data_IF_884839274846
#
_entry.id   IF_884839274846
#
_cell.length_a   1.000
_cell.length_b   1.000
_cell.length_c   1.000
_cell.angle_alpha   90.00
_cell.angle_beta   90.00
_cell.angle_gamma   90.00
#
_symmetry.space_group_name_H-M   'P 1'
#
loop_
_entity.id
_entity.type
_entity.pdbx_description
1 polymer ?
#
# COMPACT_ATOMS: atom_id res chain seq x y z
N UNK A 1 -15.42 4.71 -23.48
CA UNK A 1 -15.58 5.07 -22.28
C UNK A 1 -16.00 3.84 -21.39
N UNK A 2 -15.13 4.35 -20.14
CA UNK A 2 -15.32 3.56 -18.96
C UNK A 2 -17.00 3.79 -18.81
N UNK A 3 -17.30 2.62 -17.85
CA UNK A 3 -18.83 2.24 -17.36
C UNK A 3 -18.40 3.66 -16.11
N UNK A 4 -19.47 4.21 -15.97
CA UNK A 4 -19.48 5.01 -15.11
C UNK A 4 -19.18 4.12 -13.47
N UNK A 5 -18.45 4.47 -12.79
CA UNK A 5 -18.33 3.57 -11.49
C UNK A 5 -19.36 3.64 -10.55
N UNK A 6 -19.61 2.57 -10.18
CA UNK A 6 -20.87 2.65 -8.89
C UNK A 6 -20.79 3.58 -7.48
N UNK A 7 -21.94 4.28 -7.17
CA UNK A 7 -21.73 4.94 -6.26
C UNK A 7 -21.35 3.87 -5.03
N UNK A 8 -20.64 4.54 -4.15
CA UNK A 8 -20.25 4.10 -2.75
C UNK A 8 -21.91 4.11 -1.83
N UNK A 9 -22.43 3.17 -2.21
CA UNK A 9 -23.84 2.74 -1.52
C UNK A 9 -23.15 2.56 -0.09
N UNK A 10 -22.88 3.24 0.79
CA UNK A 10 -22.62 3.16 2.54
C UNK A 10 -22.84 4.18 3.45
N UNK A 11 -23.41 4.08 4.31
CA UNK A 11 -23.64 5.30 5.69
C UNK A 11 -21.95 5.40 6.01
N UNK A 12 -21.83 6.49 6.53
CA UNK A 12 -20.60 7.69 6.63
C UNK A 12 -20.93 8.20 7.99
N UNK A 13 -20.57 7.83 9.20
CA UNK A 13 -20.23 8.55 10.44
C UNK A 13 -20.03 9.42 10.18
N UNK A 14 -20.05 10.84 11.07
CA UNK A 14 -18.94 11.80 11.40
C UNK A 14 -18.47 11.49 12.62
N UNK A 15 -17.02 11.49 12.51
CA UNK A 15 -16.63 11.32 13.95
C UNK A 15 -15.42 11.91 13.62
N UNK A 16 -14.31 12.08 15.06
CA UNK A 16 -13.24 13.00 15.12
C UNK A 16 -12.26 11.86 14.50
N UNK A 17 -11.78 11.86 13.88
CA UNK A 17 -11.01 10.78 12.96
C UNK A 17 -9.72 10.80 13.99
N UNK A 18 -9.01 11.92 14.18
CA UNK A 18 -7.79 11.97 14.85
C UNK A 18 -8.01 11.33 16.30
N UNK A 19 -9.20 11.76 16.95
CA UNK A 19 -9.72 11.20 18.58
C UNK A 19 -9.62 9.84 18.71
N UNK A 20 -10.45 9.30 17.40
CA UNK A 20 -10.64 7.95 17.18
C UNK A 20 -9.73 6.88 16.98
N UNK A 21 -8.08 7.50 16.90
CA UNK A 21 -6.38 6.94 16.81
C UNK A 21 -5.87 6.09 17.83
N UNK A 22 -5.53 5.25 18.02
CA UNK A 22 -5.09 4.59 19.42
C UNK A 22 -3.46 4.33 19.09
N UNK A 23 -2.59 4.42 19.88
CA UNK A 23 -0.97 4.28 19.64
C UNK A 23 -0.70 3.33 19.10
N UNK A 24 -1.73 2.46 19.22
CA UNK A 24 -1.03 0.89 18.75
C UNK A 24 -1.36 0.49 17.47
N UNK A 25 -2.07 1.28 16.43
CA UNK A 25 -2.92 1.19 15.68
C UNK A 25 -1.73 1.64 13.99
N UNK A 26 -2.11 0.45 13.03
CA UNK A 26 -1.21 1.24 11.94
C UNK A 26 -1.99 1.83 11.02
N UNK A 27 -2.27 3.27 10.73
CA UNK A 27 -3.52 3.83 9.72
C UNK A 27 -2.38 3.70 8.48
N UNK A 28 -2.81 3.38 6.94
CA UNK A 28 -2.35 3.03 5.71
C UNK A 28 -3.49 4.74 4.65
N UNK A 29 -3.05 5.13 4.38
CA UNK A 29 -3.84 6.56 3.55
C UNK A 29 -3.12 6.18 1.99
N UNK A 30 -4.54 6.15 1.03
CA UNK A 30 -4.40 6.11 0.09
C UNK A 30 -4.79 7.53 -0.80
N UNK A 31 -4.43 8.53 -1.03
CA UNK A 31 -4.35 9.73 -1.39
C UNK A 31 -5.09 9.94 -2.81
N UNK A 32 -6.42 10.38 -2.60
CA UNK A 32 -6.54 11.11 -4.45
C UNK A 32 -5.78 11.87 -5.19
N UNK A 33 -5.65 11.05 -6.38
CA UNK A 33 -4.18 12.12 -6.70
C UNK A 33 -5.03 11.49 -8.65
N UNK A 34 -5.65 10.93 -8.68
CA UNK A 34 -6.60 10.41 -10.20
C UNK A 34 -5.58 9.49 -10.65
N UNK A 35 -5.11 9.13 -12.01
CA UNK A 35 -4.86 7.73 -12.38
C UNK A 35 -2.95 8.03 -12.01
N UNK A 36 -2.75 7.33 -10.29
CA UNK A 36 -1.79 7.60 -10.16
C UNK A 36 -1.44 7.53 -8.75
N UNK A 37 -0.65 6.93 -7.92
CA UNK A 37 -0.30 7.01 -6.65
C UNK A 37 0.60 7.80 -5.77
N UNK A 38 -0.22 7.96 -4.26
CA UNK A 38 0.43 8.50 -3.27
C UNK A 38 -0.06 8.30 -1.64
N UNK A 39 0.85 7.60 -1.48
CA UNK A 39 0.34 6.63 -0.36
C UNK A 39 1.11 6.78 1.01
N UNK A 40 0.61 6.59 2.03
CA UNK A 40 1.41 7.20 3.34
C UNK A 40 1.04 5.63 4.47
N UNK A 41 1.98 5.52 5.11
CA UNK A 41 1.89 4.72 6.08
C UNK A 41 1.87 5.01 7.59
N UNK A 42 1.09 5.06 8.60
CA UNK A 42 1.24 6.06 9.94
C UNK A 42 1.77 4.86 11.14
N UNK A 43 2.97 4.38 11.47
CA UNK A 43 3.17 3.00 12.26
C UNK A 43 2.71 3.34 13.90
N UNK A 44 2.43 2.43 14.46
CA UNK A 44 2.33 2.11 15.41
C UNK A 44 3.32 3.14 16.53
N UNK A 45 3.27 3.65 17.62
CA UNK A 45 3.99 4.06 18.39
C UNK A 45 4.84 3.06 18.94
N UNK A 46 6.45 3.63 18.58
CA UNK A 46 7.78 2.42 19.28
C UNK A 46 7.84 2.70 20.84
N UNK A 47 8.90 1.62 20.95
CA UNK A 47 8.67 1.58 22.90
C UNK A 47 9.36 2.94 23.30
N UNK A 48 10.12 3.92 22.65
CA UNK A 48 10.62 5.07 22.64
C UNK A 48 9.48 6.41 22.60
N UNK A 49 8.28 5.68 22.41
CA UNK A 49 7.28 6.60 22.42
C UNK A 49 6.90 7.45 21.36
N UNK A 50 7.46 6.78 20.05
CA UNK A 50 7.58 8.14 18.82
C UNK A 50 6.85 7.21 17.83
N UNK A 51 6.02 7.52 17.10
CA UNK A 51 5.79 7.54 15.86
C UNK A 51 6.29 7.81 14.30
N UNK A 52 6.50 6.80 13.85
CA UNK A 52 6.99 6.94 12.35
C UNK A 52 5.95 7.34 11.50
N UNK A 53 6.22 7.18 10.00
CA UNK A 53 5.53 7.38 8.57
C UNK A 53 6.33 6.25 7.53
N UNK A 54 5.76 5.49 6.65
CA UNK A 54 6.12 5.23 5.60
C UNK A 54 5.51 5.80 4.51
N UNK A 55 6.32 6.14 3.69
CA UNK A 55 5.67 6.61 2.04
C UNK A 55 6.12 6.00 1.16
N UNK A 56 5.21 5.84 0.02
CA UNK A 56 5.09 4.97 -0.76
C UNK A 56 4.74 5.51 -1.92
N UNK A 57 5.34 6.03 -3.25
CA UNK A 57 4.99 7.20 -4.25
C UNK A 57 4.52 8.76 -3.83
N UNK A 58 4.45 9.53 -4.42
CA UNK A 58 4.36 10.65 -4.66
C UNK A 58 3.68 11.33 -6.50
N UNK A 59 2.78 10.91 -6.53
CA UNK A 59 2.69 11.41 -7.58
C UNK A 59 2.19 13.01 -8.04
N UNK A 60 1.97 13.36 -6.41
CA UNK A 60 1.74 14.97 -6.53
C UNK A 60 2.57 15.71 -5.52
N UNK A 61 2.79 17.16 -5.36
CA UNK A 61 3.23 17.78 -4.61
C UNK A 61 2.25 18.22 -3.38
N UNK A 62 1.10 18.14 -3.69
CA UNK A 62 -0.39 18.36 -2.79
C UNK A 62 -0.50 17.72 -2.03
N UNK A 63 -0.73 16.48 -1.90
CA UNK A 63 -1.12 15.14 -0.98
C UNK A 63 0.06 15.32 -0.07
N UNK A 64 0.72 14.09 -0.12
CA UNK A 64 1.71 13.91 0.93
C UNK A 64 2.23 14.79 1.63
N UNK A 65 2.61 15.81 1.06
CA UNK A 65 3.75 16.80 2.41
C UNK A 65 2.47 17.51 2.64
N UNK A 66 1.07 17.57 2.39
CA UNK A 66 0.55 18.53 3.02
C UNK A 66 -0.24 17.53 4.57
N UNK A 67 -0.22 16.43 3.91
CA UNK A 67 -0.68 15.09 5.15
C UNK A 67 0.26 14.75 6.16
N UNK A 68 1.46 15.06 5.94
CA UNK A 68 2.43 15.01 7.05
C UNK A 68 2.50 16.35 7.54
N UNK A 69 1.93 17.32 7.55
CA UNK A 69 1.89 18.47 7.66
C UNK A 69 0.49 18.47 8.84
N UNK A 70 0.02 18.05 8.41
CA UNK A 70 -1.38 17.57 8.66
C UNK A 70 -1.40 16.94 10.30
N UNK A 71 -0.65 15.80 9.74
CA UNK A 71 -0.09 14.83 11.06
C UNK A 71 0.67 15.51 12.00
N UNK A 72 1.76 16.03 11.66
CA UNK A 72 2.51 16.57 12.87
C UNK A 72 1.34 17.44 13.52
N UNK A 73 0.72 18.85 12.47
CA UNK A 73 -0.11 19.30 13.57
C UNK A 73 -0.90 18.98 14.62
N UNK A 74 -1.48 17.44 14.19
CA UNK A 74 -2.41 16.86 15.31
C UNK A 74 -1.70 16.40 16.85
N UNK A 75 -0.40 16.18 16.08
CA UNK A 75 0.46 15.54 17.45
C UNK A 75 0.48 14.03 16.72
N UNK A 76 0.05 13.45 16.02
CA UNK A 76 0.28 12.37 15.53
C UNK A 76 1.73 11.58 15.33
N UNK A 77 2.51 12.64 14.57
CA UNK A 77 4.06 13.01 14.63
C UNK A 77 4.73 13.49 15.05
N UNK A 78 6.12 13.12 15.15
CA UNK A 78 6.62 14.40 16.07
C UNK A 78 7.26 15.83 15.28
N UNK A 79 7.68 16.93 15.82
CA UNK A 79 7.66 18.11 15.08
C UNK A 79 8.96 17.57 14.56
N UNK A 80 10.03 18.27 13.51
CA UNK A 80 11.13 17.72 12.91
C UNK A 80 12.11 18.67 14.15
N UNK A 81 13.07 18.30 15.21
CA UNK A 81 13.95 18.51 16.17
C UNK A 81 14.70 18.45 15.16
N UNK A 82 15.30 19.83 14.80
CA UNK A 82 16.85 19.41 14.65
C UNK A 82 18.13 18.98 15.81
N UNK A 83 18.23 17.26 14.75
CA UNK A 83 19.10 16.82 15.95
C UNK A 83 20.58 17.67 16.07
N UNK A 84 21.01 17.46 17.16
CA UNK A 84 21.90 18.14 17.88
C UNK A 84 23.40 17.38 17.08
N UNK A 85 23.41 17.87 15.67
CA UNK A 85 24.64 16.95 14.92
C UNK A 85 24.57 16.86 13.24
N UNK A 86 23.28 17.21 13.13
CA UNK A 86 22.27 16.49 11.59
C UNK A 86 22.02 15.77 11.14
N UNK A 87 22.18 14.83 12.40
CA UNK A 87 21.62 13.38 12.04
C UNK A 87 20.12 13.01 12.03
N UNK A 88 19.78 12.16 10.59
CA UNK A 88 17.97 12.57 10.51
C UNK A 88 17.30 12.08 11.98
N UNK A 89 16.40 12.55 12.00
CA UNK A 89 15.28 12.12 13.31
C UNK A 89 14.59 10.67 13.05
N UNK A 90 14.99 10.44 11.92
CA UNK A 90 14.23 9.17 11.37
C UNK A 90 12.83 8.84 11.28
N UNK A 91 12.05 10.07 11.69
CA UNK A 91 10.22 10.31 11.73
C UNK A 91 9.78 10.16 10.57
N UNK A 92 10.39 9.73 9.89
CA UNK A 92 10.37 9.35 8.13
C UNK A 92 10.88 7.89 7.82
N UNK A 93 10.50 7.03 8.26
CA UNK A 93 11.59 5.97 8.58
C UNK A 93 12.13 4.87 7.22
N UNK A 94 10.81 5.47 6.06
CA UNK A 94 11.01 4.90 4.89
C UNK A 94 10.36 5.67 3.45
N UNK A 95 10.74 5.71 2.48
CA UNK A 95 10.50 6.50 1.10
C UNK A 95 10.60 5.32 0.08
N UNK A 96 9.37 5.13 -0.61
CA UNK A 96 9.81 4.10 -1.68
C UNK A 96 8.92 4.76 -2.69
N UNK A 97 9.72 4.30 -3.95
CA UNK A 97 9.51 4.94 -5.05
C UNK A 97 9.41 3.61 -5.69
N UNK A 98 8.29 3.20 -6.09
CA UNK A 98 7.86 1.85 -6.84
C UNK A 98 8.36 1.10 -8.44
N UNK A 99 8.55 2.56 -9.29
CA UNK A 99 9.24 2.74 -10.19
C UNK A 99 8.67 4.19 -10.66
N UNK A 100 9.49 4.30 -11.81
CA UNK A 100 10.40 5.51 -12.21
C UNK A 100 8.97 6.36 -13.15
N UNK A 101 7.40 6.32 -13.28
CA UNK A 101 6.72 6.80 -13.87
C UNK A 101 6.66 8.23 -13.03
N UNK A 102 5.99 9.31 -13.76
CA UNK A 102 5.77 10.50 -13.47
C UNK A 102 4.59 9.95 -12.55
N UNK A 103 3.08 9.74 -12.70
CA UNK A 103 2.17 9.22 -11.89
C UNK A 103 2.34 8.76 -10.25
N UNK A 104 3.74 8.51 -9.82
CA UNK A 104 4.14 7.61 -8.89
C UNK A 104 5.32 8.68 -8.37
N UNK A 105 6.00 9.42 -9.01
CA UNK A 105 7.49 10.39 -8.29
C UNK A 105 7.36 11.37 -8.73
N UNK A 106 6.34 12.17 -9.31
CA UNK A 106 5.81 13.75 -9.94
C UNK A 106 6.10 14.44 -8.81
N UNK A 107 5.76 13.68 -7.83
CA UNK A 107 6.07 15.08 -6.91
C UNK A 107 7.10 14.69 -5.14
N UNK A 108 8.10 13.25 -5.75
CA UNK A 108 9.29 13.20 -5.33
C UNK A 108 10.58 14.11 -4.63
N UNK A 109 10.71 14.54 -6.36
CA UNK A 109 12.10 15.71 -5.28
C UNK A 109 11.62 16.76 -4.49
N UNK A 110 10.12 17.15 -4.52
CA UNK A 110 9.64 18.02 -3.41
C UNK A 110 9.76 17.37 -2.23
N UNK A 111 8.78 16.19 -2.23
CA UNK A 111 9.10 15.44 -1.11
C UNK A 111 9.83 15.54 -0.34
N UNK A 112 11.67 14.93 -1.01
CA UNK A 112 12.55 14.71 -0.19
C UNK A 112 13.32 15.86 -0.42
N UNK A 113 12.99 17.00 -0.57
CA UNK A 113 13.54 18.31 -0.55
C UNK A 113 12.89 18.88 0.73
N UNK A 114 11.90 18.74 1.46
CA UNK A 114 10.89 19.27 2.48
C UNK A 114 11.04 18.46 3.56
N UNK A 115 11.66 17.32 3.42
CA UNK A 115 11.80 16.36 4.51
C UNK A 115 12.91 15.53 4.48
N UNK A 116 14.01 16.62 4.50
CA UNK A 116 15.53 15.88 4.10
C UNK A 116 16.12 15.61 5.17
N UNK A 117 16.40 15.88 6.48
CA UNK A 117 16.93 15.61 8.29
C UNK A 117 15.82 14.56 8.44
N UNK A 118 14.82 14.04 8.31
CA UNK A 118 13.73 13.01 8.59
C UNK A 118 13.83 11.59 8.07
N UNK A 119 14.40 11.89 6.64
CA UNK A 119 14.46 10.35 6.03
C UNK A 119 15.49 9.57 6.54
N UNK A 120 15.30 8.19 6.83
CA UNK A 120 15.97 7.22 7.13
C UNK A 120 16.56 6.34 6.17
N UNK A 121 15.54 6.20 5.52
CA UNK A 121 15.57 4.60 4.05
C UNK A 121 15.19 5.43 3.22
N UNK A 122 15.59 5.00 1.89
CA UNK A 122 14.63 5.44 0.44
C UNK A 122 15.31 3.73 -0.13
N UNK A 123 14.02 3.54 -1.30
CA UNK A 123 13.76 2.13 -1.89
C UNK A 123 13.25 2.75 -3.40
N UNK A 124 14.26 1.94 -4.28
CA UNK A 124 13.76 2.38 -5.83
C UNK A 124 14.02 0.51 -6.02
N UNK A 125 13.39 0.26 -7.21
CA UNK A 125 13.40 -1.05 -8.02
C UNK A 125 15.38 -0.94 -8.79
N UNK A 126 15.38 0.16 -8.72
CA UNK A 126 16.77 -0.20 -9.73
C UNK A 126 16.73 -0.04 -10.92
N UNK A 127 15.00 0.53 -11.26
CA UNK A 127 15.05 0.76 -13.00
C UNK A 127 15.74 2.43 -13.45
N UNK A 128 16.73 2.14 -14.18
CA UNK A 128 17.08 3.09 -14.85
C UNK A 128 16.08 3.94 -15.64
N UNK A 129 15.33 5.60 -15.65
CA UNK A 129 14.91 5.57 -16.35
C UNK A 129 15.68 6.96 -17.21
N UNK A 130 15.01 8.08 -17.81
CA UNK A 130 15.93 9.11 -18.54
C UNK A 130 15.04 10.07 -18.31
N UNK A 131 13.51 10.73 -17.61
CA UNK A 131 12.54 11.69 -17.70
C UNK A 131 13.30 12.66 -16.21
N UNK A 132 12.80 13.79 -16.72
CA UNK A 132 13.45 14.77 -15.66
C UNK A 132 12.81 14.38 -13.77
N UNK A 133 11.54 14.26 -14.02
CA UNK A 133 11.00 13.63 -12.46
C UNK A 133 12.42 12.48 -11.85
N UNK A 134 12.50 11.32 -12.75
CA UNK A 134 13.72 10.92 -11.87
C UNK A 134 14.92 10.92 -11.51
N UNK A 135 15.04 11.69 -12.81
CA UNK A 135 17.00 12.20 -12.63
C UNK A 135 16.55 13.77 -11.05
N UNK A 136 15.74 14.33 -11.39
CA UNK A 136 15.52 15.41 -10.14
C UNK A 136 15.69 14.28 -8.81
N UNK A 137 14.98 13.32 -8.49
CA UNK A 137 14.79 12.77 -7.74
C UNK A 137 15.92 12.39 -6.96
N UNK A 138 17.23 10.91 -8.32
CA UNK A 138 17.69 10.74 -8.00
C UNK A 138 19.29 11.52 -7.48
N UNK A 139 19.24 12.56 -8.16
CA UNK A 139 20.07 13.81 -7.52
C UNK A 139 19.47 14.65 -5.73
N UNK A 140 18.36 14.26 -6.05
CA UNK A 140 18.22 14.84 -4.29
C UNK A 140 18.05 13.62 -3.44
N UNK A 141 18.64 12.85 -3.45
CA UNK A 141 18.86 11.39 -3.13
C UNK A 141 20.49 11.53 -2.59
N UNK A 142 21.14 12.03 -3.93
CA UNK A 142 22.71 11.95 -3.57
C UNK A 142 23.27 13.09 -3.09
N UNK A 143 22.60 13.97 -2.83
CA UNK A 143 22.40 15.46 -2.06
C UNK A 143 22.39 15.16 -0.80
N UNK A 144 21.51 14.17 -0.85
CA UNK A 144 20.93 13.64 0.99
C UNK A 144 22.44 12.48 1.40
N UNK A 145 23.34 12.43 1.71
CA UNK A 145 24.54 10.90 1.92
C UNK A 145 23.81 9.97 3.34
N UNK A 146 23.00 10.58 4.59
CA UNK A 146 22.78 10.23 5.81
C UNK A 146 21.36 9.59 4.98
N UNK A 147 20.92 9.68 3.85
CA UNK A 147 19.74 8.45 3.29
C UNK A 147 20.12 7.35 3.15
N UNK A 148 19.74 5.94 3.71
CA UNK A 148 20.46 4.90 3.23
C UNK A 148 19.41 4.31 2.37
N UNK A 149 20.17 4.41 0.78
CA UNK A 149 19.50 3.93 -0.26
C UNK A 149 19.75 2.49 -0.58
N UNK A 150 18.88 1.75 -0.86
CA UNK A 150 18.34 0.69 -1.03
C UNK A 150 17.81 0.03 -2.36
N UNK A 151 18.08 -0.79 -3.19
CA UNK A 151 16.86 -1.20 -4.08
C UNK A 151 17.25 -2.84 -4.22
N UNK A 152 15.66 -3.03 -3.11
CA UNK A 152 15.64 -4.34 -2.81
C UNK A 152 14.98 -5.26 -3.49
N UNK A 153 14.78 -6.56 -3.82
CA UNK A 153 14.41 -7.53 -4.79
C UNK A 153 13.10 -8.66 -3.27
N UNK A 154 12.22 -9.51 -4.45
CA UNK A 154 11.42 -10.16 -4.06
C UNK A 154 12.08 -11.13 -2.63
N UNK A 155 11.40 -11.06 -1.21
CA UNK A 155 11.96 -12.08 -0.53
C UNK A 155 13.02 -10.71 0.82
N UNK A 156 12.85 -9.55 0.26
CA UNK A 156 13.88 -9.02 1.21
C UNK A 156 12.61 -8.13 2.43
N UNK A 157 13.71 -8.18 3.72
CA UNK A 157 12.87 -7.62 4.61
C UNK A 157 13.04 -7.09 5.14
N UNK A 158 12.07 -5.82 5.90
CA UNK A 158 12.54 -4.53 7.15
C UNK A 158 11.60 -4.35 7.98
N UNK A 159 12.03 -4.71 9.46
CA UNK A 159 11.13 -4.35 10.50
C UNK A 159 11.52 -2.89 10.20
N UNK A 160 10.09 -2.25 11.10
CA UNK A 160 9.31 -0.64 11.18
C UNK A 160 9.28 -1.07 12.38
N UNK A 161 9.50 -1.03 13.77
CA UNK A 161 9.08 -1.61 15.09
C UNK A 161 8.29 -2.59 15.00
N UNK A 162 6.91 -2.95 15.21
CA UNK A 162 6.07 -3.99 14.91
C UNK A 162 5.92 -4.15 13.54
N UNK A 163 5.83 -3.22 12.71
CA UNK A 163 5.44 -3.41 11.04
C UNK A 163 6.60 -4.53 10.69
N UNK A 164 6.20 -5.01 9.65
CA UNK A 164 7.38 -5.85 8.93
C UNK A 164 6.69 -5.65 7.34
N UNK A 165 7.97 -4.97 6.68
CA UNK A 165 7.38 -5.07 5.18
C UNK A 165 8.20 -5.94 4.48
N UNK A 166 7.67 -7.00 3.59
CA UNK A 166 8.21 -7.70 2.78
C UNK A 166 8.54 -7.34 1.23
N UNK A 167 9.04 -7.09 0.64
CA UNK A 167 9.18 -6.70 -0.86
C UNK A 167 8.77 -8.17 -2.04
N UNK A 168 7.77 -7.89 -2.26
CA UNK A 168 7.32 -9.44 -3.37
C UNK A 168 7.60 -9.30 -4.62
N UNK A 169 7.55 -7.94 -5.53
CA UNK A 169 8.30 -7.94 -6.55
C UNK A 169 9.33 -6.49 -6.91
N UNK A 170 10.11 -6.49 -7.73
CA UNK A 170 10.74 -7.50 -8.55
C UNK A 170 11.66 -8.59 -7.51
N UNK A 171 11.42 -9.77 -8.63
CA UNK A 171 12.31 -10.41 -8.54
C UNK A 171 13.33 -10.36 -8.78
N UNK A 172 14.83 -11.15 -8.70
CA UNK A 172 16.05 -11.26 -8.79
C UNK A 172 15.88 -11.54 -10.19
N UNK A 173 15.47 -12.63 -10.85
CA UNK A 173 15.31 -12.62 -12.16
C UNK A 173 14.57 -11.57 -13.06
N UNK A 174 13.43 -11.39 -12.74
CA UNK A 174 13.28 -10.11 -13.71
C UNK A 174 13.82 -8.71 -13.42
N UNK A 175 14.79 -8.17 -11.82
CA UNK A 175 15.70 -7.60 -11.97
C UNK A 175 17.25 -7.32 -13.02
N UNK A 176 17.32 -8.68 -13.17
CA UNK A 176 18.31 -8.91 -13.95
C UNK A 176 18.13 -8.71 -15.71
N UNK A 177 16.77 -8.29 -16.16
CA UNK A 177 16.47 -7.78 -17.04
C UNK A 177 16.25 -6.56 -17.59
N UNK A 178 15.76 -5.28 -16.42
CA UNK A 178 15.78 -4.49 -16.24
C UNK A 178 16.75 -3.40 -17.81
N UNK A 179 17.68 -3.91 -17.76
CA UNK A 179 18.53 -3.67 -19.68
C UNK A 179 18.36 -4.46 -20.43
N UNK A 180 17.22 -5.27 -20.27
CA UNK A 180 17.26 -6.23 -21.92
C UNK A 180 16.02 -5.39 -21.93
N UNK A 181 15.75 -5.73 -23.56
CA UNK A 181 14.89 -6.01 -24.65
C UNK A 181 13.48 -6.40 -23.86
N UNK A 182 12.21 -5.67 -23.65
CA UNK A 182 11.33 -6.58 -22.93
C UNK A 182 10.94 -6.52 -21.75
N UNK A 183 11.54 -5.87 -21.11
CA UNK A 183 10.84 -5.47 -19.73
C UNK A 183 10.30 -4.18 -19.77
N UNK A 184 8.81 -4.13 -19.32
CA UNK A 184 8.29 -2.94 -19.36
C UNK A 184 8.64 -2.43 -18.04
N UNK A 185 8.34 -0.77 -17.79
CA UNK A 185 8.52 0.28 -16.67
C UNK A 185 7.77 -0.55 -15.25
N UNK A 186 6.45 -0.77 -15.95
CA UNK A 186 5.69 -1.25 -14.81
C UNK A 186 5.71 -2.33 -14.54
N UNK A 187 6.37 -3.26 -15.34
CA UNK A 187 7.02 -4.75 -14.44
C UNK A 187 8.00 -4.81 -13.41
N UNK A 188 8.89 -3.51 -13.60
CA UNK A 188 9.72 -2.86 -12.61
C UNK A 188 9.13 -3.12 -11.01
N UNK A 189 7.83 -2.42 -10.95
CA UNK A 189 6.94 -2.32 -9.45
C UNK A 189 7.65 -2.99 -8.42
N UNK A 190 8.23 -2.07 -7.17
CA UNK A 190 8.15 -2.40 -5.76
C UNK A 190 6.66 -2.97 -5.11
N UNK A 191 6.16 -4.18 -5.42
CA UNK A 191 5.55 -4.30 -4.75
C UNK A 191 5.50 -5.20 -3.54
N UNK A 192 4.52 -4.23 -2.30
CA UNK A 192 4.94 -4.65 -1.07
C UNK A 192 4.12 -5.21 -0.14
N UNK A 193 4.05 -6.19 0.92
CA UNK A 193 3.37 -6.75 1.54
C UNK A 193 3.74 -6.50 2.82
N UNK A 194 2.70 -5.91 3.69
CA UNK A 194 3.01 -5.14 4.87
C UNK A 194 2.34 -6.28 5.85
N UNK A 195 3.07 -6.35 7.28
CA UNK A 195 2.16 -7.48 8.02
C UNK A 195 2.34 -6.75 9.44
N UNK A 196 1.64 -6.49 10.65
CA UNK A 196 1.08 -5.83 11.56
C UNK A 196 0.14 -6.16 12.74
N UNK A 197 0.17 -6.47 14.08
CA UNK A 197 1.64 -6.45 14.16
C UNK A 197 2.27 -8.14 13.81
N UNK A 198 3.64 -7.65 13.52
CA UNK A 198 4.39 -8.81 12.72
C UNK A 198 5.26 -9.48 14.04
N UNK A 199 4.63 -9.26 15.17
CA UNK A 199 5.22 -9.83 16.14
C UNK A 199 5.35 -11.29 16.31
N UNK A 200 6.88 -11.80 15.69
CA UNK A 200 7.54 -13.32 15.92
C UNK A 200 8.19 -13.96 17.27
N UNK A 201 7.03 -13.68 18.10
CA UNK A 201 7.26 -14.50 19.13
C UNK A 201 6.95 -16.24 19.02
N UNK A 202 8.53 -16.80 18.25
CA UNK A 202 8.04 -17.97 18.48
C UNK A 202 8.10 -18.81 20.07
N UNK A 203 7.08 -19.00 20.53
CA UNK A 203 6.59 -19.84 22.30
C UNK A 203 6.36 -21.09 21.17
N UNK A 204 7.32 -21.81 22.13
CA UNK A 204 6.94 -23.52 22.17
C UNK A 204 5.92 -23.40 23.47
N UNK A 205 5.01 -24.18 22.50
CA UNK A 205 3.91 -24.98 23.64
C UNK A 205 4.99 -25.91 24.29
N UNK A 206 3.11 -26.19 25.30
CA UNK A 206 4.21 -27.81 26.10
C UNK A 206 4.61 -28.53 25.68
N UNK A 207 4.22 -29.34 23.89
CA UNK A 207 4.52 -29.77 23.52
C UNK A 207 5.73 -29.86 22.90
N UNK A 208 6.44 -28.81 22.86
CA UNK A 208 7.55 -28.29 22.24
C UNK A 208 7.47 -27.47 20.26
N UNK A 209 5.95 -27.84 20.20
CA UNK A 209 5.70 -27.32 19.20
C UNK A 209 5.92 -25.70 18.83
N UNK A 210 6.32 -25.21 17.69
CA UNK A 210 6.33 -23.91 17.67
C UNK A 210 5.23 -23.60 17.53
N UNK A 211 5.02 -22.34 18.17
CA UNK A 211 3.32 -21.86 18.08
C UNK A 211 4.05 -20.46 17.51
N UNK A 212 3.63 -20.31 15.72
CA UNK A 212 3.68 -18.51 15.43
C UNK A 212 2.32 -18.03 15.82
N UNK A 213 2.62 -16.63 16.29
CA UNK A 213 1.45 -15.82 16.39
C UNK A 213 1.34 -15.02 14.78
N UNK A 214 0.65 -15.39 14.35
CA UNK A 214 0.43 -14.89 13.18
C UNK A 214 -0.03 -13.20 13.27
N UNK A 215 -0.02 -12.47 12.13
CA UNK A 215 0.17 -11.44 11.84
C UNK A 215 -1.23 -11.24 11.96
N UNK A 216 -2.07 -10.06 12.85
CA UNK A 216 -3.71 -10.16 12.72
C UNK A 216 -3.99 -9.25 11.28
N UNK A 217 -2.94 -8.15 10.92
CA UNK A 217 -3.22 -7.71 9.71
C UNK A 217 -2.19 -8.05 9.04
N UNK A 218 -3.08 -7.92 7.39
CA UNK A 218 -1.28 -7.89 6.30
C UNK A 218 -2.26 -6.48 5.50
N UNK A 219 -1.51 -5.91 4.50
CA UNK A 219 -1.51 -4.82 3.79
C UNK A 219 -0.95 -5.35 2.43
N UNK A 220 -1.27 -6.15 0.84
CA UNK A 220 -0.58 -5.74 0.15
C UNK A 220 -0.72 -4.00 -0.41
N UNK A 221 0.65 -3.82 -1.24
CA UNK A 221 0.49 -2.45 -2.45
C UNK A 221 0.98 -3.21 -3.31
N UNK A 222 0.12 -3.08 -4.47
CA UNK A 222 0.73 -3.34 -5.30
C UNK A 222 1.11 -2.82 -6.73
N UNK A 223 1.38 -1.27 -6.30
CA UNK A 223 2.02 -0.63 -7.38
C UNK A 223 1.64 -0.42 -8.43
N UNK A 224 2.28 -0.79 -9.61
CA UNK A 224 2.15 -1.02 -10.75
C UNK A 224 2.45 -2.05 -11.37
N UNK A 225 2.59 -3.25 -11.03
CA UNK A 225 2.81 -4.66 -11.21
C UNK A 225 2.11 -5.19 -12.24
N UNK A 226 2.50 -5.77 -13.38
CA UNK A 226 1.60 -6.18 -13.92
C UNK A 226 1.52 -7.96 -14.05
N UNK A 227 1.03 -8.28 -15.40
CA UNK A 227 0.91 -9.92 -15.73
C UNK A 227 2.59 -10.36 -14.98
N UNK A 228 3.33 -10.23 -15.86
CA UNK A 228 5.20 -10.78 -15.66
C UNK A 228 5.13 -10.80 -14.26
N UNK A 229 5.43 -9.08 -13.29
CA UNK A 229 5.38 -9.30 -11.81
C UNK A 229 4.50 -10.05 -11.55
N UNK A 230 3.53 -10.25 -11.30
CA UNK A 230 3.03 -11.33 -10.63
C UNK A 230 2.83 -12.81 -10.94
N UNK A 231 3.21 -13.12 -12.18
CA UNK A 231 3.70 -14.52 -12.70
C UNK A 231 4.91 -14.92 -11.92
N UNK A 232 5.65 -13.76 -11.83
CA UNK A 232 7.17 -14.08 -11.03
C UNK A 232 6.93 -14.44 -9.48
N UNK A 233 5.74 -13.15 -8.86
CA UNK A 233 5.57 -13.30 -7.66
C UNK A 233 4.87 -14.67 -7.22
N UNK A 234 3.74 -14.88 -7.65
CA UNK A 234 3.45 -16.42 -7.80
C UNK A 234 4.36 -17.62 -7.67
N UNK A 235 5.12 -17.44 -8.32
CA UNK A 235 6.18 -18.39 -8.24
C UNK A 235 7.44 -18.23 -7.15
N UNK A 236 7.78 -16.97 -6.75
CA UNK A 236 8.57 -16.86 -5.92
C UNK A 236 7.95 -17.36 -4.65
N UNK A 237 6.65 -16.93 -4.36
CA UNK A 237 5.64 -17.47 -3.25
C UNK A 237 4.72 -18.29 -3.43
N UNK A 238 5.23 -19.72 -3.62
CA UNK A 238 4.24 -20.83 -3.55
C UNK A 238 3.27 -20.70 -3.01
N UNK A 239 2.43 -21.18 -3.00
CA UNK A 239 1.10 -21.51 -1.96
C UNK A 239 1.43 -23.51 -1.99
N UNK A 240 1.70 -23.57 -0.30
CA UNK A 240 2.12 -24.73 -0.19
C UNK A 240 0.73 -25.55 -0.31
N UNK A 241 0.06 -26.33 -0.34
CA UNK A 241 -0.77 -27.80 -0.40
C UNK A 241 -0.86 -28.25 0.73
N UNK A 242 -2.10 -28.95 1.03
CA UNK A 242 -2.20 -29.18 1.96
C UNK A 242 -1.83 -30.57 2.66
N UNK A 243 -1.39 -31.40 1.47
CA UNK A 243 -0.71 -32.67 1.22
C UNK A 243 1.15 -32.22 1.75
N UNK A 244 1.55 -31.10 1.46
CA UNK A 244 2.46 -30.71 1.83
C UNK A 244 3.55 -31.75 2.43
N UNK A 245 5.02 -32.18 2.17
CA UNK A 245 5.25 -33.23 3.08
C UNK A 245 6.10 -32.21 4.65
N UNK A 246 6.68 -33.09 5.49
CA UNK A 246 6.65 -32.61 7.21
C UNK A 246 7.70 -31.14 6.89
N UNK A 247 8.53 -31.05 5.94
CA UNK A 247 9.43 -29.92 5.37
C UNK A 247 8.53 -28.50 5.27
N UNK A 248 7.43 -29.13 4.26
CA UNK A 248 6.90 -27.67 3.45
C UNK A 248 5.89 -27.05 5.35
N UNK A 249 5.62 -28.46 5.69
CA UNK A 249 4.77 -27.98 6.89
C UNK A 249 5.57 -27.46 8.32
N UNK A 250 6.76 -27.85 8.17
CA UNK A 250 7.78 -27.07 9.03
C UNK A 250 8.12 -25.41 8.60
N UNK A 251 8.09 -25.09 7.36
CA UNK A 251 8.71 -24.12 6.81
C UNK A 251 6.97 -23.19 7.01
N UNK A 252 5.99 -23.91 6.91
CA UNK A 252 4.45 -22.87 7.21
C UNK A 252 4.27 -22.64 8.55
N UNK A 253 4.61 -23.10 9.17
CA UNK A 253 5.20 -23.15 10.86
C UNK A 253 6.00 -21.67 11.28
N UNK A 254 6.64 -22.26 10.43
CA UNK A 254 7.88 -20.66 10.71
C UNK A 254 7.65 -19.67 10.27
N UNK A 255 6.98 -19.69 8.64
CA UNK A 255 6.86 -18.36 7.88
C UNK A 255 5.51 -17.66 7.95
N UNK A 256 4.63 -18.40 8.58
CA UNK A 256 3.19 -18.36 8.74
C UNK A 256 2.32 -18.69 7.45
N UNK A 257 0.93 -18.57 7.61
CA UNK A 257 0.16 -19.05 6.55
C UNK A 257 0.76 -17.95 4.92
N UNK A 258 -0.23 -18.83 4.20
CA UNK A 258 0.26 -18.00 2.63
C UNK A 258 0.79 -16.49 2.59
N UNK A 259 2.38 -15.93 2.59
CA UNK A 259 2.84 -14.93 2.06
C UNK A 259 1.86 -14.07 1.15
N UNK A 260 1.13 -14.23 0.51
CA UNK A 260 0.05 -13.47 -0.45
C UNK A 260 -1.25 -13.57 -0.04
N UNK A 261 -1.25 -13.94 1.80
CA UNK A 261 -2.80 -13.73 1.84
C UNK A 261 -2.56 -12.23 2.49
N UNK A 262 -3.84 -11.34 2.27
CA UNK A 262 -4.05 -10.32 2.85
C UNK A 262 -5.02 -9.67 3.27
N UNK A 263 -5.46 -8.79 4.28
CA UNK A 263 -6.72 -8.15 4.87
C UNK A 263 -7.27 -6.64 4.11
N UNK A 264 -5.91 -6.45 3.30
CA UNK A 264 -6.23 -5.15 2.47
C UNK A 264 -5.49 -5.36 1.28
N UNK A 265 -5.70 -5.28 0.21
CA UNK A 265 -5.06 -4.79 -1.10
C UNK A 265 -5.40 -3.37 -1.56
N UNK A 266 -4.22 -3.36 -2.12
CA UNK A 266 -3.73 -1.91 -2.90
C UNK A 266 -4.28 -2.30 -4.37
N UNK A 267 -4.76 -2.47 -4.84
CA UNK A 267 -4.87 -2.82 -6.68
C UNK A 267 -3.75 -2.39 -7.35
N UNK A 268 -2.95 -3.01 -7.97
CA UNK A 268 -2.35 -2.94 -9.05
C UNK A 268 -2.71 -2.27 -10.23
N UNK A 269 -1.85 -1.07 -10.64
CA UNK A 269 -2.00 -0.57 -12.08
C UNK A 269 -3.32 0.20 -11.95
N UNK A 270 -3.70 1.01 -10.79
CA UNK A 270 -5.17 1.32 -11.08
C UNK A 270 -6.49 0.56 -12.15
N UNK A 271 -6.14 -1.06 -11.16
CA UNK A 271 -7.09 -1.82 -11.92
C UNK A 271 -6.88 -1.62 -13.62
N UNK A 272 -5.82 -1.61 -14.13
CA UNK A 272 -5.67 -2.59 -15.80
C UNK A 272 -5.99 -3.68 -15.82
N UNK A 273 -6.24 -3.51 -17.11
CA UNK A 273 -6.46 -5.08 -17.33
C UNK A 273 -5.42 -5.88 -17.27
N UNK A 274 -3.86 -5.33 -16.87
CA UNK A 274 -2.62 -6.11 -17.05
C UNK A 274 -2.09 -6.28 -15.62
N UNK A 275 -2.70 -5.60 -14.78
CA UNK A 275 -2.59 -4.95 -12.61
C UNK A 275 -2.58 -6.41 -11.84
N UNK A 276 -3.89 -7.14 -12.49
CA UNK A 276 -4.73 -8.15 -11.79
C UNK A 276 -5.24 -9.20 -12.55
N UNK A 277 -5.09 -10.58 -12.30
CA UNK A 277 -5.90 -11.40 -12.33
C UNK A 277 -6.55 -12.35 -11.32
N UNK A 278 -7.26 -13.36 -11.64
CA UNK A 278 -8.48 -13.74 -10.96
C UNK A 278 -7.73 -15.07 -9.79
N UNK A 279 -6.51 -15.13 -10.05
CA UNK A 279 -6.13 -16.73 -9.73
C UNK A 279 -5.25 -15.33 -7.88
N UNK A 280 -4.48 -14.37 -8.77
CA UNK A 280 -4.24 -13.52 -7.88
C UNK A 280 -5.01 -12.95 -6.61
N UNK A 281 -6.28 -12.55 -6.78
CA UNK A 281 -7.00 -11.95 -6.35
C UNK A 281 -7.53 -12.80 -5.20
N UNK A 282 -7.94 -14.13 -5.65
CA UNK A 282 -8.13 -15.68 -5.13
C UNK A 282 -7.36 -15.62 -3.87
N UNK A 283 -6.19 -15.36 -4.23
CA UNK A 283 -5.45 -16.27 -3.12
C UNK A 283 -4.61 -14.98 -1.93
N UNK A 284 -4.91 -13.78 -2.66
CA UNK A 284 -4.80 -12.78 -1.92
C UNK A 284 -6.28 -12.71 -0.66
N UNK A 285 -7.15 -13.11 -1.05
CA UNK A 285 -8.21 -13.00 -0.39
C UNK A 285 -8.94 -11.63 0.44
N UNK A 286 -8.44 -10.91 -0.22
CA UNK A 286 -8.57 -9.38 0.75
C UNK A 286 -9.77 -9.29 1.16
N UNK A 287 -10.43 -8.65 2.21
CA UNK A 287 -11.61 -8.01 3.25
C UNK A 287 -11.83 -6.59 2.41
N UNK A 288 -10.98 -5.67 2.06
CA UNK A 288 -11.22 -4.63 1.68
C UNK A 288 -9.69 -4.56 0.84
N UNK A 289 -10.29 -4.08 -1.09
CA UNK A 289 -9.96 -4.06 -1.85
C UNK A 289 -9.82 -2.26 -2.66
N UNK A 290 -8.81 -1.68 -2.38
CA UNK A 290 -8.83 -0.07 -2.51
C UNK A 290 -8.02 0.12 -4.24
N UNK A 291 -8.60 0.96 -5.28
CA UNK A 291 -8.35 1.60 -6.41
C UNK A 291 -7.68 2.66 -6.25
N UNK A 292 -6.24 3.17 -6.85
CA UNK A 292 -6.39 4.67 -6.88
C UNK A 292 -7.04 4.90 -8.47
N UNK A 293 -7.69 5.96 -8.98
CA UNK A 293 -7.95 6.03 -10.18
C UNK A 293 -8.96 7.55 -10.07
N UNK A 294 -9.47 8.05 -11.06
CA UNK A 294 -9.70 8.98 -11.52
C UNK A 294 -11.44 8.67 -12.06
N UNK A 295 -12.42 9.82 -12.36
CA UNK A 295 -13.56 9.68 -12.61
C UNK A 295 -13.68 10.84 -13.35
N UNK A 296 -13.94 11.04 -14.54
CA UNK A 296 -13.32 10.21 -15.68
C UNK A 296 -11.78 9.55 -15.85
N UNK A 297 -11.42 8.46 -16.27
CA UNK A 297 -9.83 8.37 -16.26
C UNK A 297 -9.37 8.12 -17.35
N UNK A 298 -8.43 9.17 -17.88
CA UNK A 298 -7.65 9.53 -18.79
C UNK A 298 -6.96 8.24 -19.69
N UNK A 299 -6.59 7.04 -19.24
CA UNK A 299 -6.35 5.96 -19.36
C UNK A 299 -7.20 4.89 -19.36
N UNK A 300 -8.79 5.16 -19.39
CA UNK A 300 -9.74 4.26 -18.91
C UNK A 300 -9.70 3.31 -17.64
N UNK A 301 -8.99 3.51 -16.78
CA UNK A 301 -8.93 2.80 -15.26
C UNK A 301 -10.09 3.05 -14.99
N UNK A 302 -10.70 2.77 -13.64
CA UNK A 302 -10.20 1.10 -13.92
C UNK A 302 -10.87 0.37 -15.23
N UNK A 303 -10.42 -0.86 -15.56
CA UNK A 303 -10.53 -1.05 -16.86
C UNK A 303 -11.91 -2.25 -16.31
N UNK A 304 -12.59 -2.31 -17.08
CA UNK A 304 -14.31 -3.15 -16.89
C UNK A 304 -13.55 -4.84 -16.20
N UNK A 305 -12.57 -5.10 -16.82
CA UNK A 305 -12.66 -6.99 -17.26
C UNK A 305 -11.47 -6.63 -15.89
N UNK A 306 -10.80 -5.88 -15.64
CA UNK A 306 -10.18 -5.93 -13.58
C UNK A 306 -11.33 -5.67 -12.55
N UNK A 307 -12.46 -4.75 -13.14
CA UNK A 307 -13.24 -4.97 -11.76
C UNK A 307 -13.81 -5.96 -11.70
N UNK A 308 -14.36 -6.83 -13.03
CA UNK A 308 -15.39 -7.88 -13.17
C UNK A 308 -14.48 -9.56 -12.07
N UNK A 309 -13.16 -9.23 -12.57
CA UNK A 309 -12.41 -10.12 -11.78
C UNK A 309 -12.21 -10.24 -10.90
N UNK A 310 -12.26 -9.35 -9.95
CA UNK A 310 -12.36 -8.55 -8.58
C UNK A 310 -13.06 -8.93 -7.86
N UNK A 311 -14.46 -8.51 -8.59
CA UNK A 311 -15.60 -9.03 -8.24
C UNK A 311 -16.09 -10.35 -8.55
N UNK A 312 -15.85 -11.10 -9.58
CA UNK A 312 -15.99 -12.63 -8.98
C UNK A 312 -14.42 -13.30 -7.77
N UNK A 313 -13.65 -12.95 -8.06
CA UNK A 313 -12.62 -13.40 -7.10
C UNK A 313 -13.50 -13.14 -5.30
N UNK A 314 -14.09 -12.15 -5.29
CA UNK A 314 -14.20 -11.62 -3.69
C UNK A 314 -15.96 -12.26 -3.74
N UNK A 315 -15.86 -12.74 -4.55
CA UNK A 315 -17.80 -13.42 -4.38
C UNK A 315 -17.53 -15.07 -4.79
N UNK A 316 -16.64 -15.18 -4.76
CA UNK A 316 -15.92 -16.87 -5.80
C UNK A 316 -17.23 -18.00 -4.02
N UNK A 317 -16.92 -17.67 -3.34
CA UNK A 317 -17.46 -18.64 -2.46
C UNK A 317 -18.70 -18.83 -2.19
N UNK A 318 -19.84 -18.17 -3.47
CA UNK A 318 -21.22 -17.59 -3.36
C UNK A 318 -22.06 -17.64 -4.19
N UNK A 319 -20.99 -18.05 -5.28
CA UNK A 319 -21.46 -17.57 -6.89
C UNK A 319 -22.21 -19.10 -7.62
N UNK A 320 -23.56 -18.64 -7.69
CA UNK A 320 -24.70 -19.23 -8.56
C UNK A 320 -24.50 -18.47 -10.31
N UNK A 321 -24.32 -19.56 -11.12
CA UNK A 321 -24.28 -19.00 -12.42
C UNK A 321 -25.63 -18.02 -12.45
N UNK A 322 -24.91 -16.80 -13.16
CA UNK A 322 -26.30 -16.07 -13.49
C UNK A 322 -26.57 -14.80 -12.30
N UNK A 323 -26.27 -15.09 -11.14
CA UNK A 323 -25.76 -14.18 -10.03
C UNK A 323 -25.54 -12.98 -10.84
N UNK A 324 -26.38 -11.66 -9.88
CA UNK A 324 -26.05 -10.63 -9.84
C UNK A 324 -24.84 -9.85 -9.14
N UNK A 325 -23.99 -9.35 -9.61
CA UNK A 325 -22.95 -8.82 -8.60
C UNK A 325 -23.31 -8.00 -7.13
N UNK A 326 -22.91 -8.51 -6.17
CA UNK A 326 -22.90 -7.35 -4.95
C UNK A 326 -22.51 -6.14 -5.43
N UNK A 327 -23.30 -4.83 -4.93
CA UNK A 327 -22.78 -3.59 -4.64
C UNK A 327 -21.02 -3.38 -4.46
N UNK A 328 -20.23 -2.94 -5.10
CA UNK A 328 -18.46 -2.91 -4.82
C UNK A 328 -18.40 -2.34 -3.14
N UNK A 329 -19.09 -1.50 -2.81
CA UNK A 329 -19.11 -1.37 -0.77
C UNK A 329 -19.42 -2.80 -0.34
N UNK A 330 -20.29 -3.24 -0.43
CA UNK A 330 -20.44 -4.45 0.23
C UNK A 330 -19.42 -5.52 -0.07
N UNK A 331 -18.88 -5.42 -1.54
CA UNK A 331 -18.12 -7.03 -1.38
C UNK A 331 -16.16 -6.28 -0.52
N UNK A 332 -16.41 -4.59 -0.13
CA UNK A 332 -15.17 -3.81 0.38
C UNK A 332 -13.98 -3.82 -0.48
N UNK A 333 -14.91 -3.33 -1.68
CA UNK A 333 -13.93 -2.99 -2.87
C UNK A 333 -14.27 -0.93 -2.93
N UNK A 334 -13.46 -0.14 -2.83
CA UNK A 334 -13.39 1.45 -2.40
C UNK A 334 -12.62 1.71 -3.34
N UNK A 335 -12.90 3.27 -4.30
CA UNK A 335 -12.21 3.86 -5.55
C UNK A 335 -12.03 5.25 -5.11
N UNK A 336 -10.80 5.66 -4.75
CA UNK A 336 -10.77 7.06 -4.57
C UNK A 336 -11.30 8.34 -5.15
N UNK A 337 -11.60 7.74 -6.21
CA UNK A 337 -12.73 8.47 -6.79
C UNK A 337 -14.35 8.61 -6.44
N UNK A 338 -14.38 7.56 -6.06
CA UNK A 338 -16.27 7.31 -4.94
C UNK A 338 -16.75 8.74 -5.11
N UNK A 339 -18.07 8.62 -5.11
CA UNK A 339 -19.26 9.55 -4.81
C UNK A 339 -20.23 9.61 -4.20
N UNK A 340 -20.82 10.14 -3.26
CA UNK A 340 -21.87 10.36 -2.31
C UNK A 340 -23.27 10.09 -3.11
N UNK A 341 -23.92 9.84 -2.73
CA UNK A 341 -25.53 10.09 -3.40
C UNK A 341 -25.54 11.35 -2.93
N UNK A 342 -25.50 12.21 -4.38
CA UNK A 342 -26.08 13.78 -4.57
C UNK A 342 -24.55 14.74 -5.10
N UNK A 343 -23.16 13.45 -5.11
CA UNK A 343 -22.09 14.17 -6.07
C UNK A 343 -21.42 14.69 -5.50
N UNK A 344 -21.10 14.44 -4.01
CA UNK A 344 -20.36 14.96 -3.23
C UNK A 344 -18.92 13.73 -3.70
N UNK A 345 -17.43 14.26 -3.30
CA UNK A 345 -16.07 13.41 -3.54
C UNK A 345 -16.36 13.03 -2.08
N UNK A 346 -16.04 11.46 -2.29
CA UNK A 346 -15.55 10.69 -0.84
C UNK A 346 -14.41 10.68 -1.17
N UNK A 347 -13.25 11.09 -1.89
CA UNK A 347 -11.99 11.17 -1.96
C UNK A 347 -10.99 10.45 -1.33
N UNK A 348 -9.88 10.61 -1.07
CA UNK A 348 -8.71 9.62 -0.03
C UNK A 348 -9.51 8.69 0.66
N UNK A 349 -8.76 8.33 1.14
CA UNK A 349 -8.91 7.28 2.16
C UNK A 349 -8.04 6.56 3.10
N UNK A 350 -8.45 6.77 4.49
CA UNK A 350 -7.22 5.82 5.49
C UNK A 350 -8.24 4.44 5.97
N UNK A 351 -7.57 3.87 6.09
CA UNK A 351 -7.83 2.42 6.47
C UNK A 351 -6.79 2.37 7.95
N UNK A 352 -7.57 2.53 9.13
CA UNK A 352 -6.96 2.58 10.25
C UNK A 352 -7.37 0.56 10.75
N UNK A 353 -5.82 0.13 11.14
CA UNK A 353 -5.99 -1.12 11.46
C UNK A 353 -5.55 -1.75 12.65
N UNK A 354 -6.46 -2.56 13.57
CA UNK A 354 -5.86 -2.86 14.87
C UNK A 354 -6.22 -3.62 14.98
N UNK A 355 -5.96 -4.80 16.56
CA UNK A 355 -7.07 -5.70 16.81
C UNK A 355 -7.51 -6.88 16.13
N UNK A 356 -6.71 -7.11 14.45
CA UNK A 356 -7.91 -7.84 14.16
C UNK A 356 -8.61 -7.09 13.23
N UNK A 357 -9.05 -5.79 13.38
CA UNK A 357 -10.01 -5.18 12.98
C UNK A 357 -9.78 -4.33 11.76
N UNK A 358 -10.85 -3.82 10.49
CA UNK A 358 -9.84 -2.79 9.83
C UNK A 358 -11.27 -1.49 9.37
N UNK A 359 -11.15 -0.63 9.44
CA UNK A 359 -12.57 0.67 9.40
C UNK A 359 -11.52 1.54 8.45
N UNK A 360 -12.51 1.83 7.27
CA UNK A 360 -12.02 3.00 6.19
C UNK A 360 -12.90 4.05 6.86
N UNK A 361 -12.50 5.57 5.70
CA UNK A 361 -12.17 6.76 6.69
C UNK A 361 -12.04 7.53 5.50
N UNK A 362 -12.92 8.17 4.98
CA UNK A 362 -13.03 9.24 3.72
C UNK A 362 -13.08 10.17 4.14
N UNK A 363 -12.27 11.13 3.08
CA UNK A 363 -12.10 12.56 3.30
C UNK A 363 -12.91 13.56 2.87
N UNK A 364 -13.31 13.16 1.51
CA UNK A 364 -14.22 14.07 0.73
C UNK A 364 -13.58 15.20 -0.38
N UNK A 365 -11.91 15.28 -0.15
CA UNK A 365 -11.32 15.79 -1.26
C UNK A 365 -11.00 15.02 -2.74
N UNK A 366 -10.99 16.18 -3.47
CA UNK A 366 -11.05 16.22 -4.85
C UNK A 366 -8.93 16.07 -4.79
N UNK A 367 -8.95 15.73 -6.23
CA UNK A 367 -7.76 15.66 -6.63
C UNK A 367 -6.60 16.78 -6.58
N UNK A 368 -7.17 17.86 -6.72
CA UNK A 368 -6.35 19.33 -6.58
C UNK A 368 -6.49 19.61 -5.29
N UNK A 369 -7.19 19.05 -4.00
CA UNK A 369 -7.57 19.84 -2.64
C UNK A 369 -6.10 19.03 -1.75
N UNK A 370 -6.08 19.76 -0.48
CA UNK A 370 -5.10 18.86 0.40
C UNK A 370 -6.52 17.61 1.15
N UNK A 371 -6.13 16.65 1.39
CA UNK A 371 -6.57 16.05 2.86
C UNK A 371 -6.64 16.97 4.05
N UNK A 372 -8.04 17.31 4.67
CA UNK A 372 -8.15 17.68 5.82
C UNK A 372 -8.91 16.35 6.51
N UNK A 373 -7.97 16.01 7.52
CA UNK A 373 -8.11 15.10 8.73
C UNK A 373 -9.67 15.29 9.44
N UNK A 374 -9.88 16.81 9.94
CA UNK A 374 -10.96 16.98 10.68
C UNK A 374 -12.36 16.81 9.56
N UNK A 375 -12.37 16.54 8.35
CA UNK A 375 -13.34 15.94 7.66
C UNK A 375 -13.51 14.45 7.31
N UNK A 376 -12.40 13.83 7.80
CA UNK A 376 -12.54 12.55 7.96
C UNK A 376 -14.47 11.56 8.76
N UNK A 377 -14.80 10.93 7.44
CA UNK A 377 -15.86 10.34 8.17
C UNK A 377 -15.58 8.52 7.98
N UNK A 378 -16.41 7.98 8.82
CA UNK A 378 -15.94 6.21 8.81
C UNK A 378 -17.14 5.81 8.37
N UNK A 379 -16.61 5.10 7.20
CA UNK A 379 -17.76 3.99 6.62
C UNK A 379 -18.14 2.92 7.46
N UNK A 380 -19.48 2.77 7.49
CA UNK A 380 -19.92 2.22 8.45
C UNK A 380 -20.89 0.63 8.24
N UNK A 381 -20.63 0.59 6.76
CA UNK A 381 -20.92 -0.88 5.83
C UNK A 381 -22.71 -1.33 5.71
#
# INVERSE_FOLDING_TARGET
MSAPIPIAAGKHAVEDFVASLNPNQLVYFLCNVGDGDSQLLLLPVDPQGRRRILIVDVCTTKKVPALVDSLQQAGLIGAAAPGAGGEPDGSVALVVATHPHSDHIGGMNELLTKLKPRIGEFWDPGYYHTTQDYLDMMAAIEANPHIIYAQPTAGYKRWFGSALVTVLSPSVGLRNKFDTYGTEVNDSSLSLRIEFPAARAVKRDAGRNLVDKKATMSLILGADAQTLSWAHVLTDFPQLGPNSSDANRAIRAATGTDLLSAKVLKVSHHASKHGVNLELVERISPALTLVSTASPSGFGFPHNVAQELIREALQATASTPGMVHKPDSELGIFYTCDSEDGGGPLGSMAVVMGAGKATVWRFGDTVSQKITLANGRRWTG
#
